data_IF_226937996700
#
_entry.id   IF_226937996700
#
_cell.length_a   1.000
_cell.length_b   1.000
_cell.length_c   1.000
_cell.angle_alpha   90.00
_cell.angle_beta   90.00
_cell.angle_gamma   90.00
#
_symmetry.space_group_name_H-M   'P 1'
#
loop_
_entity.id
_entity.type
_entity.pdbx_description
1 polymer ?
#
# COMPACT_ATOMS: atom_id res chain seq x y z
N UNK A 1 -16.37 20.53 12.46
CA UNK A 1 -15.28 20.58 11.62
C UNK A 1 -15.46 19.10 10.82
N UNK A 2 -15.20 19.30 9.62
CA UNK A 2 -15.16 18.12 8.65
C UNK A 2 -13.85 17.42 8.69
N UNK A 3 -14.05 16.14 8.29
CA UNK A 3 -12.86 15.14 8.55
C UNK A 3 -12.44 14.22 7.35
N UNK A 4 -11.56 14.36 7.19
CA UNK A 4 -10.62 12.76 6.56
C UNK A 4 -11.11 11.76 6.77
N UNK A 5 -11.48 10.86 5.36
CA UNK A 5 -12.06 9.53 5.74
C UNK A 5 -11.19 8.86 5.42
N UNK A 6 -10.94 7.35 5.75
CA UNK A 6 -9.95 6.42 5.56
C UNK A 6 -10.75 5.01 5.33
N UNK A 7 -10.59 4.93 4.16
CA UNK A 7 -10.61 3.29 4.19
C UNK A 7 -9.65 2.49 4.00
N UNK A 8 -9.36 0.79 4.68
CA UNK A 8 -8.62 0.19 5.10
C UNK A 8 -7.48 1.02 6.03
N UNK A 9 -8.28 1.85 7.15
CA UNK A 9 -7.74 2.26 8.41
C UNK A 9 -6.86 1.81 8.82
N UNK A 10 -7.12 0.33 9.40
CA UNK A 10 -6.84 -1.11 10.03
C UNK A 10 -5.62 -1.42 9.06
N UNK A 11 -5.22 -1.31 8.05
CA UNK A 11 -4.38 -1.84 7.18
C UNK A 11 -2.82 -1.00 7.50
N UNK A 12 -2.12 -1.95 7.21
CA UNK A 12 -0.41 -1.40 7.83
C UNK A 12 -0.24 0.32 6.80
N UNK A 13 -0.38 0.59 5.84
CA UNK A 13 -0.44 2.05 5.63
C UNK A 13 -1.25 2.81 6.44
N UNK A 14 -2.16 2.16 6.74
CA UNK A 14 -4.10 3.18 7.43
C UNK A 14 -3.37 3.31 8.50
N UNK A 15 -2.40 2.37 9.47
CA UNK A 15 -1.78 2.87 10.57
C UNK A 15 -1.00 3.64 10.89
N UNK A 16 -0.30 3.59 9.83
CA UNK A 16 0.38 4.70 9.69
C UNK A 16 -0.14 6.69 9.37
N UNK A 17 -0.85 6.02 8.55
CA UNK A 17 -1.39 7.33 8.02
C UNK A 17 -2.41 8.48 9.16
N UNK A 18 -3.19 7.33 10.01
CA UNK A 18 -3.65 7.68 11.42
C UNK A 18 -2.74 8.22 12.45
N UNK A 19 -1.66 7.54 12.72
CA UNK A 19 -0.50 7.87 13.33
C UNK A 19 -0.18 9.65 13.24
N UNK A 20 0.20 9.63 11.86
CA UNK A 20 0.13 11.06 11.32
C UNK A 20 -0.71 12.20 11.39
N UNK A 21 -1.95 11.57 10.89
CA UNK A 21 -3.32 12.32 11.35
C UNK A 21 -2.98 12.67 12.74
N UNK A 22 -3.00 12.10 13.58
CA UNK A 22 -3.32 12.49 15.36
C UNK A 22 -2.21 13.48 15.43
N UNK A 23 -0.43 13.11 15.23
CA UNK A 23 0.00 13.94 15.27
C UNK A 23 0.26 15.25 14.56
N UNK A 24 -0.04 15.36 13.50
CA UNK A 24 -1.03 16.73 12.83
C UNK A 24 -2.08 17.42 13.68
N UNK A 25 -2.96 16.87 14.63
CA UNK A 25 -3.84 17.58 14.92
C UNK A 25 -5.14 17.25 13.75
N UNK A 26 -4.88 16.56 13.03
CA UNK A 26 -6.12 16.68 11.56
C UNK A 26 -6.96 15.61 12.04
N UNK A 27 -8.44 16.12 11.77
CA UNK A 27 -9.43 14.98 12.28
C UNK A 27 -9.93 13.94 11.67
N UNK A 28 -10.37 12.80 11.43
CA UNK A 28 -10.09 11.78 10.25
C UNK A 28 -11.20 11.01 11.29
N UNK A 29 -11.76 10.31 10.02
CA UNK A 29 -12.85 8.67 10.52
C UNK A 29 -12.66 7.42 9.56
N UNK A 30 -12.51 6.46 10.86
CA UNK A 30 -11.30 5.33 9.83
C UNK A 30 -12.39 4.40 9.59
N UNK A 31 -12.54 4.16 8.12
CA UNK A 31 -13.32 3.14 7.99
C UNK A 31 -12.74 1.74 7.22
N UNK A 32 -13.01 1.14 8.37
CA UNK A 32 -12.83 -0.66 8.66
C UNK A 32 -13.63 -1.81 8.26
N UNK A 33 -13.44 -3.01 8.14
CA UNK A 33 -14.07 -3.80 8.45
C UNK A 33 -14.90 -4.06 9.38
N UNK A 34 -16.31 -4.04 9.68
CA UNK A 34 -16.86 -4.04 10.80
C UNK A 34 -16.17 -4.96 12.27
N UNK A 35 -15.96 -6.30 11.93
CA UNK A 35 -15.09 -6.97 12.59
C UNK A 35 -14.22 -6.27 13.46
N UNK A 36 -13.29 -5.62 12.44
CA UNK A 36 -11.88 -5.08 12.92
C UNK A 36 -12.44 -3.16 13.63
N UNK A 37 -13.74 -2.83 14.01
CA UNK A 37 -14.31 -1.36 14.17
C UNK A 37 -13.70 -1.63 15.80
N UNK A 38 -13.77 -2.62 16.51
CA UNK A 38 -13.34 -2.36 18.28
C UNK A 38 -11.70 -2.28 17.98
N UNK A 39 -10.88 -2.99 17.50
CA UNK A 39 -9.48 -2.90 17.70
C UNK A 39 -8.67 -1.45 17.11
N UNK A 40 -9.75 -0.58 16.95
CA UNK A 40 -9.01 0.71 16.54
C UNK A 40 -9.82 1.85 17.79
N UNK A 41 -9.02 2.68 18.09
CA UNK A 41 -9.41 3.63 19.05
C UNK A 41 -9.73 5.11 17.71
N UNK A 42 -10.77 5.91 18.43
CA UNK A 42 -10.95 7.05 17.68
C UNK A 42 -12.44 6.96 17.26
N UNK A 43 -12.39 8.06 15.80
CA UNK A 43 -13.97 7.78 15.46
C UNK A 43 -13.55 6.26 14.25
N UNK A 44 -14.76 5.45 14.03
CA UNK A 44 -14.03 4.54 14.09
C UNK A 44 -15.93 4.05 12.97
N UNK A 45 -15.81 3.55 12.33
CA UNK A 45 -17.30 3.32 11.30
C UNK A 45 -17.26 1.45 10.71
N UNK A 46 -17.55 0.62 10.44
CA UNK A 46 -17.26 -0.33 9.63
C UNK A 46 -17.94 -0.09 8.10
N UNK A 47 -17.60 -0.37 7.40
CA UNK A 47 -17.22 -0.54 5.73
C UNK A 47 -17.00 -2.07 5.01
N UNK A 48 -17.90 -2.68 4.64
CA UNK A 48 -17.65 -3.86 4.11
C UNK A 48 -18.32 -3.78 2.49
N UNK A 49 -16.59 -3.44 1.99
CA UNK A 49 -16.81 -3.29 0.10
C UNK A 49 -17.09 -4.65 -0.43
N UNK A 50 -17.14 -5.81 0.24
CA UNK A 50 -17.94 -6.93 -0.37
C UNK A 50 -19.40 -6.84 -0.43
N UNK A 51 -19.77 -6.45 0.53
CA UNK A 51 -21.29 -6.68 0.81
C UNK A 51 -21.86 -5.44 -0.02
N UNK A 52 -21.00 -4.27 -0.07
CA UNK A 52 -21.46 -3.16 -0.46
C UNK A 52 -21.33 -3.18 -1.89
N UNK A 53 -20.22 -4.48 -2.47
CA UNK A 53 -20.66 -4.87 -4.10
C UNK A 53 -21.58 -5.96 -5.14
N UNK A 54 -22.24 -6.15 -3.58
CA UNK A 54 -23.21 -7.26 -3.75
C UNK A 54 -24.87 -6.54 -3.94
N UNK A 55 -24.82 -5.43 -3.47
CA UNK A 55 -26.18 -4.75 -2.69
C UNK A 55 -26.62 -4.20 -4.02
N UNK A 56 -27.78 -4.14 -4.00
CA UNK A 56 -28.66 -2.91 -5.10
C UNK A 56 -28.27 -1.79 -5.15
N UNK A 57 -28.79 -1.10 -6.29
CA UNK A 57 -27.83 0.07 -6.57
C UNK A 57 -28.31 1.48 -5.71
N UNK A 58 -29.63 1.10 -4.98
CA UNK A 58 -30.47 2.23 -4.44
C UNK A 58 -29.70 1.95 -2.93
N UNK A 59 -29.20 0.90 -2.76
CA UNK A 59 -28.94 0.57 -1.28
C UNK A 59 -27.81 1.28 -0.80
N UNK A 60 -27.51 2.33 0.51
CA UNK A 60 -26.64 2.91 1.14
C UNK A 60 -25.44 1.74 1.47
N UNK A 61 -24.40 2.42 1.26
CA UNK A 61 -23.19 1.80 1.21
C UNK A 61 -22.69 1.92 2.79
N UNK A 62 -23.42 3.77 3.26
CA UNK A 62 -22.86 4.07 4.86
C UNK A 62 -24.20 4.62 4.96
N UNK A 63 -24.44 4.49 6.58
CA UNK A 63 -25.06 5.55 6.57
C UNK A 63 -25.02 6.95 7.10
N UNK A 64 -24.80 7.89 6.12
CA UNK A 64 -24.46 9.36 5.48
C UNK A 64 -24.90 10.44 6.61
N UNK A 65 -25.88 9.79 6.99
CA UNK A 65 -27.09 10.69 7.83
C UNK A 65 -26.35 11.16 9.29
N UNK A 66 -25.70 9.72 9.84
CA UNK A 66 -25.44 9.97 11.21
C UNK A 66 -23.40 10.55 11.19
N UNK A 67 -23.12 10.60 9.84
CA UNK A 67 -21.73 10.57 9.50
C UNK A 67 -21.28 12.18 9.83
N UNK A 68 -20.13 12.65 10.39
CA UNK A 68 -19.43 14.05 9.93
C UNK A 68 -19.24 14.20 8.35
N UNK A 69 -19.68 14.99 8.05
CA UNK A 69 -19.36 15.51 6.40
C UNK A 69 -17.74 15.36 6.41
N UNK A 70 -17.06 14.79 5.16
CA UNK A 70 -15.82 13.96 4.69
C UNK A 70 -15.43 15.89 4.54
N UNK A 71 -13.94 16.10 4.19
CA UNK A 71 -13.22 17.43 3.73
C UNK A 71 -12.68 16.23 2.80
N UNK A 72 -12.03 15.24 2.68
CA UNK A 72 -11.42 14.11 1.60
C UNK A 72 -11.59 12.86 2.08
N UNK A 73 -11.53 11.71 0.71
CA UNK A 73 -11.23 10.73 1.12
C UNK A 73 -9.80 10.02 0.61
N UNK A 74 -9.38 9.31 1.12
CA UNK A 74 -7.86 8.57 1.10
C UNK A 74 -8.63 6.88 0.96
N UNK A 75 -8.88 6.47 -0.14
CA UNK A 75 -9.08 5.22 -0.36
C UNK A 75 -7.89 3.92 -0.41
N UNK A 76 -7.45 3.81 0.61
CA UNK A 76 -6.44 2.39 0.98
C UNK A 76 -7.30 1.12 1.38
N UNK A 77 -8.38 1.09 1.01
CA UNK A 77 -8.98 -0.62 1.10
C UNK A 77 -8.60 -1.42 0.01
N UNK A 78 -8.03 -2.46 0.35
CA UNK A 78 -7.79 -3.50 -1.02
C UNK A 78 -7.52 -4.85 -0.41
N UNK A 79 -7.95 -5.59 -1.72
CA UNK A 79 -7.18 -6.84 -1.15
C UNK A 79 -5.80 -6.78 -2.17
N UNK A 80 -4.74 -6.63 -1.56
CA UNK A 80 -3.27 -5.81 -1.92
C UNK A 80 -2.09 -6.98 -1.82
N UNK A 81 -2.31 -8.47 -1.57
CA UNK A 81 -2.02 -9.54 -1.72
C UNK A 81 -2.04 -10.27 -2.73
N UNK A 82 -1.04 -10.17 -3.82
CA UNK A 82 -1.19 -10.83 -5.29
C UNK A 82 -1.40 -11.72 -4.83
N UNK A 83 -1.08 -13.37 -4.08
CA UNK A 83 -1.21 -14.75 -4.35
C UNK A 83 -2.43 -14.77 -3.64
N UNK A 84 -3.45 -13.88 -3.06
CA UNK A 84 -4.75 -13.83 -2.51
C UNK A 84 -5.41 -13.40 -3.81
N UNK A 85 -5.14 -12.17 -4.41
CA UNK A 85 -5.87 -12.19 -5.38
C UNK A 85 -5.74 -13.36 -6.10
N UNK A 86 -5.01 -13.95 -7.20
CA UNK A 86 -5.14 -15.03 -7.63
C UNK A 86 -5.70 -15.94 -7.32
N UNK A 87 -5.95 -16.54 -5.94
CA UNK A 87 -6.41 -17.65 -5.19
C UNK A 87 -8.04 -17.20 -5.31
N UNK A 88 -8.70 -15.97 -5.47
CA UNK A 88 -9.91 -15.45 -5.54
C UNK A 88 -9.92 -14.38 -6.37
N UNK A 89 -9.90 -14.64 -7.49
CA UNK A 89 -10.17 -13.09 -8.61
C UNK A 89 -11.78 -12.72 -8.34
N UNK A 90 -12.41 -12.92 -7.90
CA UNK A 90 -14.04 -12.32 -7.68
C UNK A 90 -13.55 -11.42 -6.56
N UNK A 91 -13.63 -11.62 -5.49
CA UNK A 91 -13.33 -11.15 -3.94
C UNK A 91 -12.06 -10.03 -4.44
N UNK A 92 -11.11 -10.48 -5.22
CA UNK A 92 -10.12 -9.11 -5.57
C UNK A 92 -10.65 -7.71 -6.26
N UNK A 93 -11.90 -8.24 -7.47
CA UNK A 93 -12.83 -7.48 -8.21
C UNK A 93 -14.07 -6.62 -7.28
N UNK A 94 -14.28 -7.71 -6.52
CA UNK A 94 -15.13 -6.93 -5.78
C UNK A 94 -15.11 -5.85 -4.29
N UNK A 95 -13.59 -6.21 -4.12
CA UNK A 95 -13.26 -5.16 -2.93
C UNK A 95 -12.44 -4.51 -3.85
N UNK A 96 -11.55 -4.58 -4.85
CA UNK A 96 -10.56 -3.38 -5.34
C UNK A 96 -11.46 -2.52 -6.46
N UNK A 97 -12.49 -2.78 -6.92
CA UNK A 97 -13.22 -1.84 -8.57
C UNK A 97 -14.72 -1.97 -7.87
N UNK A 98 -15.34 -3.17 -7.76
CA UNK A 98 -17.11 -2.62 -7.50
C UNK A 98 -17.08 -2.04 -5.89
N UNK A 99 -16.97 -2.22 -5.19
CA UNK A 99 -17.44 -2.23 -3.85
C UNK A 99 -17.06 -0.23 -3.43
N UNK A 100 -15.64 -0.12 -4.10
CA UNK A 100 -14.77 1.34 -4.54
C UNK A 100 -16.04 2.10 -5.13
N UNK A 101 -16.27 1.82 -6.49
CA UNK A 101 -17.20 2.25 -7.12
C UNK A 101 -18.28 3.14 -7.02
N UNK A 102 -18.99 1.94 -5.93
CA UNK A 102 -20.41 2.30 -5.43
C UNK A 102 -19.58 3.25 -4.17
N UNK A 103 -19.22 3.03 -3.72
CA UNK A 103 -18.77 3.94 -2.25
C UNK A 103 -18.66 5.86 -2.96
N UNK A 104 -17.63 5.70 -3.82
CA UNK A 104 -17.41 6.92 -4.69
C UNK A 104 -18.79 7.94 -5.31
N UNK A 105 -19.79 7.02 -6.13
CA UNK A 105 -20.81 7.22 -6.25
C UNK A 105 -21.87 7.94 -5.79
N UNK A 106 -21.70 7.18 -4.37
CA UNK A 106 -22.84 7.98 -3.19
C UNK A 106 -22.29 8.81 -2.24
N UNK A 107 -21.00 9.10 -2.18
CA UNK A 107 -20.46 9.97 -2.20
C UNK A 107 -20.26 11.47 -2.91
N UNK A 108 -20.15 11.47 -3.60
CA UNK A 108 -20.54 12.40 -4.77
C UNK A 108 -21.79 13.06 -4.44
N UNK A 109 -22.54 12.02 -4.87
CA UNK A 109 -23.99 12.69 -4.89
C UNK A 109 -23.84 13.57 -3.79
N UNK A 110 -23.54 13.12 -2.82
CA UNK A 110 -24.22 13.83 -1.21
C UNK A 110 -22.92 15.17 -1.44
N UNK A 111 -21.73 14.58 -2.01
CA UNK A 111 -20.29 15.54 -1.94
C UNK A 111 -19.79 15.74 -3.32
N UNK A 112 -20.66 16.72 -4.15
CA UNK A 112 -20.13 16.60 -5.36
C UNK A 112 -18.64 16.79 -5.27
N UNK A 113 -18.27 17.78 -4.66
CA UNK A 113 -17.00 18.59 -4.75
C UNK A 113 -15.49 17.56 -3.73
N UNK A 114 -16.23 16.54 -3.22
CA UNK A 114 -15.42 16.11 -2.54
C UNK A 114 -14.10 15.44 -2.94
N UNK A 115 -12.62 16.44 -2.21
CA UNK A 115 -11.68 15.26 -2.53
C UNK A 115 -11.39 14.16 -2.82
N UNK A 116 -11.35 13.14 -3.81
CA UNK A 116 -10.38 11.73 -3.78
C UNK A 116 -9.51 11.24 -4.22
N UNK A 117 -9.14 10.82 -3.24
CA UNK A 117 -7.01 10.08 -3.19
C UNK A 117 -7.50 8.88 -3.88
N UNK A 118 -7.68 7.94 -4.78
CA UNK A 118 -7.44 6.69 -5.03
C UNK A 118 -6.56 5.88 -5.58
N UNK A 119 -5.85 5.01 -4.10
CA UNK A 119 -4.39 4.52 -4.32
C UNK A 119 -4.69 3.24 -4.78
N UNK A 120 -3.98 3.68 -5.92
CA UNK A 120 -3.58 2.20 -7.12
C UNK A 120 -2.28 1.51 -6.53
N UNK A 121 -1.64 1.32 -7.64
CA UNK A 121 -0.20 0.33 -7.41
C UNK A 121 0.73 0.62 -8.80
N UNK A 122 1.85 0.38 -8.92
CA UNK A 122 3.15 0.55 -9.91
C UNK A 122 2.52 -0.46 -10.55
N UNK A 123 2.07 -2.42 -10.10
CA UNK A 123 1.56 -3.26 -10.55
C UNK A 123 0.62 -3.05 -11.71
N UNK A 124 0.59 -2.54 -11.57
CA UNK A 124 -0.28 -1.85 -13.06
C UNK A 124 0.33 -1.60 -14.23
N UNK A 125 1.43 -1.52 -14.41
CA UNK A 125 2.18 -1.65 -15.14
C UNK A 125 3.26 -2.92 -15.64
N UNK A 126 3.56 -3.01 -17.19
CA UNK A 126 4.19 -4.09 -17.39
C UNK A 126 5.82 -3.92 -17.40
N UNK A 127 6.34 -4.95 -16.43
CA UNK A 127 7.88 -4.65 -15.83
C UNK A 127 8.91 -4.80 -16.96
N UNK A 128 9.39 -3.83 -16.95
CA UNK A 128 10.85 -3.18 -17.99
C UNK A 128 11.52 -2.41 -17.15
N UNK A 129 12.78 -2.82 -17.41
CA UNK A 129 14.12 -2.21 -17.06
C UNK A 129 14.31 -0.84 -16.90
N UNK A 130 13.81 0.12 -17.92
CA UNK A 130 13.71 1.37 -17.64
C UNK A 130 12.65 1.69 -16.64
N UNK A 131 12.81 3.16 -16.11
CA UNK A 131 11.82 3.51 -15.49
C UNK A 131 10.58 3.59 -16.06
N UNK A 132 9.11 3.75 -14.88
CA UNK A 132 7.78 3.41 -15.87
C UNK A 132 7.34 4.90 -15.59
N UNK A 133 7.18 5.21 -16.89
CA UNK A 133 6.48 6.83 -16.36
C UNK A 133 4.99 6.71 -16.41
N UNK A 134 3.97 7.97 -16.49
CA UNK A 134 2.88 7.57 -16.64
C UNK A 134 1.70 7.18 -17.80
N UNK A 135 2.91 7.85 -18.45
CA UNK A 135 2.97 7.42 -19.96
C UNK A 135 2.72 5.72 -20.70
N UNK A 136 3.69 4.88 -19.85
CA UNK A 136 4.00 3.97 -20.22
C UNK A 136 2.20 2.98 -20.58
N UNK A 137 2.56 2.01 -21.36
CA UNK A 137 1.50 1.22 -21.89
C UNK A 137 1.22 0.57 -20.54
N UNK A 138 -0.02 0.35 -19.94
CA UNK A 138 -0.52 -0.69 -18.82
C UNK A 138 -0.63 -1.87 -19.12
N UNK A 139 -0.28 -3.02 -18.90
CA UNK A 139 -0.07 -4.42 -18.60
C UNK A 139 0.20 -5.06 -17.75
N UNK A 140 -0.58 -5.02 -16.73
CA UNK A 140 -0.88 -5.98 -15.11
C UNK A 140 -0.27 -7.13 -16.04
N UNK A 141 0.50 -8.01 -14.94
CA UNK A 141 0.96 -9.50 -14.72
C UNK A 141 0.25 -10.19 -13.98
N UNK A 142 -0.48 -9.79 -13.45
CA UNK A 142 -0.85 -10.64 -11.58
C UNK A 142 -2.51 -9.97 -12.34
N UNK A 143 -3.38 -10.70 -11.19
CA UNK A 143 -5.19 -10.46 -10.94
C UNK A 143 -4.81 -9.10 -9.95
N UNK A 144 -3.79 -8.72 -9.16
CA UNK A 144 -4.14 -7.43 -8.40
C UNK A 144 -3.72 -6.35 -9.52
N UNK A 145 -2.96 -6.45 -9.85
CA UNK A 145 -2.62 -5.27 -11.15
C UNK A 145 -3.78 -5.46 -11.70
N UNK A 146 -3.97 -5.97 -12.22
CA UNK A 146 -5.37 -5.80 -12.87
C UNK A 146 -6.85 -5.74 -12.32
N UNK A 147 -6.95 -5.77 -11.24
CA UNK A 147 -8.27 -5.21 -10.14
C UNK A 147 -7.41 -3.60 -10.14
N UNK A 148 -6.55 -3.74 -9.82
CA UNK A 148 -6.05 -2.00 -9.42
C UNK A 148 -6.52 -1.01 -10.88
N UNK A 149 -5.91 -1.41 -11.98
CA UNK A 149 -6.02 -0.91 -12.85
C UNK A 149 -7.37 -0.41 -13.41
N UNK A 150 -8.49 -1.80 -13.05
CA UNK A 150 -10.32 -1.60 -13.30
C UNK A 150 -10.55 -0.49 -12.54
N UNK A 151 -9.83 -0.55 -11.39
CA UNK A 151 -10.14 0.47 -9.97
C UNK A 151 -10.10 1.98 -10.29
N UNK A 152 -8.53 2.19 -11.16
CA UNK A 152 -8.25 3.21 -11.77
C UNK A 152 -9.18 3.45 -12.58
N UNK A 153 -10.17 3.12 -13.70
CA UNK A 153 -10.47 3.33 -14.82
C UNK A 153 -12.42 3.81 -13.80
N UNK A 154 -12.37 3.14 -13.12
CA UNK A 154 -13.25 4.19 -12.04
C UNK A 154 -13.08 5.34 -12.06
N UNK A 155 -12.01 5.44 -11.47
CA UNK A 155 -11.90 6.66 -10.76
C UNK A 155 -11.72 7.99 -11.63
N UNK A 156 -10.71 7.46 -12.89
CA UNK A 156 -10.46 8.27 -14.01
C UNK A 156 -11.80 8.95 -14.54
N UNK A 157 -12.64 7.68 -14.80
CA UNK A 157 -13.96 8.37 -15.25
C UNK A 157 -15.08 9.25 -14.26
N UNK A 158 -15.15 9.07 -12.75
CA UNK A 158 -15.62 10.19 -12.31
C UNK A 158 -14.98 11.48 -12.66
N UNK A 159 -13.58 11.22 -12.55
CA UNK A 159 -12.95 12.82 -12.78
C UNK A 159 -13.35 13.30 -13.83
N UNK A 160 -13.61 12.91 -15.13
CA UNK A 160 -13.85 13.18 -16.87
C UNK A 160 -15.31 13.45 -16.53
N UNK A 161 -16.05 13.10 -15.93
CA UNK A 161 -17.25 13.37 -15.17
C UNK A 161 -17.65 14.78 -14.23
N UNK A 162 -16.06 15.59 -14.15
CA UNK A 162 -15.77 16.81 -13.23
C UNK A 162 -15.91 16.67 -12.10
N UNK A 163 -15.46 15.73 -11.22
CA UNK A 163 -15.39 15.19 -10.02
C UNK A 163 -13.69 15.99 -9.86
N UNK A 164 -13.66 15.73 -8.29
CA UNK A 164 -12.09 16.09 -7.64
C UNK A 164 -11.67 14.42 -7.24
N UNK A 165 -11.10 13.64 -8.34
CA UNK A 165 -10.72 12.17 -8.15
C UNK A 165 -9.38 12.59 -8.62
N UNK A 166 -8.63 12.50 -7.89
CA UNK A 166 -7.03 11.98 -8.49
C UNK A 166 -6.72 10.18 -7.94
N UNK A 167 -5.56 10.18 -9.18
CA UNK A 167 -4.97 8.69 -8.97
C UNK A 167 -3.10 8.37 -8.32
N UNK A 168 -2.95 7.91 -7.54
CA UNK A 168 -2.03 7.61 -7.02
C UNK A 168 -1.45 6.15 -7.34
N UNK A 169 -0.13 6.00 -8.07
CA UNK A 169 0.38 4.38 -8.45
C UNK A 169 1.41 4.43 -7.03
N UNK A 170 1.43 3.87 -5.88
CA UNK A 170 2.88 4.02 -5.52
C UNK A 170 3.29 2.21 -5.78
N UNK A 171 4.74 2.49 -6.24
CA UNK A 171 5.76 1.46 -5.69
C UNK A 171 5.69 0.79 -4.58
N UNK A 172 6.34 -0.16 -4.43
CA UNK A 172 6.89 -0.87 -3.52
C UNK A 172 7.53 0.37 -2.06
N UNK A 173 6.84 -0.12 -0.81
CA UNK A 173 6.90 0.58 0.12
C UNK A 173 7.06 -0.29 1.23
N UNK A 174 7.83 0.00 2.35
CA UNK A 174 7.90 -1.04 3.85
C UNK A 174 8.30 -0.24 5.04
N UNK A 175 8.42 -0.66 6.28
CA UNK A 175 7.93 -0.33 7.64
C UNK A 175 8.05 -1.21 8.22
N UNK A 176 8.17 -0.14 9.63
CA UNK A 176 7.93 -1.16 10.98
C UNK A 176 6.02 -1.61 11.10
N UNK A 177 5.46 -2.78 11.14
CA UNK A 177 4.51 -2.83 11.22
C UNK A 177 3.65 -4.17 10.56
N UNK A 178 4.46 -4.02 8.71
CA UNK A 178 4.44 -4.78 7.63
C UNK A 178 3.88 -5.83 7.80
N UNK A 179 3.46 -6.89 7.15
CA UNK A 179 2.76 -8.01 7.07
C UNK A 179 4.46 -8.58 6.81
N UNK A 180 4.33 -10.08 7.54
CA UNK A 180 5.68 -11.04 7.14
C UNK A 180 5.62 -11.47 5.66
N UNK A 181 4.51 -11.51 4.91
CA UNK A 181 4.19 -12.13 3.81
C UNK A 181 4.83 -11.12 2.40
N UNK A 182 5.65 -9.95 2.93
CA UNK A 182 6.03 -9.29 2.23
C UNK A 182 7.60 -9.30 2.43
N UNK A 183 8.59 -9.08 0.99
CA UNK A 183 10.05 -9.84 1.51
C UNK A 183 10.89 -8.63 2.25
N UNK A 184 10.73 -7.77 2.58
CA UNK A 184 11.72 -7.32 3.28
C UNK A 184 11.37 -7.71 4.98
N UNK A 185 9.94 -7.67 5.45
CA UNK A 185 9.97 -7.58 6.74
C UNK A 185 10.16 -9.67 6.85
N UNK A 186 9.84 -10.06 5.96
CA UNK A 186 9.78 -11.87 6.45
C UNK A 186 11.73 -11.79 6.30
N UNK A 187 12.40 -10.55 5.34
CA UNK A 187 13.99 -11.58 5.86
C UNK A 187 14.30 -10.82 7.29
N UNK A 188 14.36 -9.49 7.93
CA UNK A 188 14.25 -8.96 9.09
C UNK A 188 13.86 -10.15 10.18
N UNK A 189 12.77 -10.61 9.73
CA UNK A 189 12.31 -11.55 10.83
C UNK A 189 13.29 -13.04 11.48
N UNK A 190 13.34 -13.35 9.91
CA UNK A 190 13.91 -14.51 9.89
C UNK A 190 15.31 -14.15 10.65
N UNK A 191 16.12 -13.07 9.73
CA UNK A 191 17.18 -12.51 10.68
C UNK A 191 17.18 -12.69 12.01
N UNK A 192 16.25 -11.74 12.34
CA UNK A 192 16.31 -11.42 14.29
C UNK A 192 15.93 -13.43 14.47
N UNK A 193 15.38 -13.98 14.29
CA UNK A 193 15.32 -15.61 14.91
C UNK A 193 16.51 -16.08 14.58
N UNK A 194 17.42 -15.87 13.88
CA UNK A 194 18.71 -15.81 13.98
C UNK A 194 19.59 -15.83 14.85
N UNK A 195 19.71 -14.15 15.00
CA UNK A 195 19.95 -13.46 16.04
C UNK A 195 19.50 -14.04 17.10
N UNK A 196 18.69 -14.45 17.72
CA UNK A 196 17.77 -15.23 18.60
C UNK A 196 19.06 -16.54 18.96
N UNK A 197 18.53 -17.75 18.21
CA UNK A 197 19.72 -18.96 18.25
C UNK A 197 21.03 -19.01 17.98
N UNK A 198 22.15 -17.96 17.82
CA UNK A 198 23.14 -18.03 17.55
C UNK A 198 23.54 -17.83 16.59
N UNK A 199 23.16 -17.52 15.40
CA UNK A 199 23.00 -17.71 14.04
C UNK A 199 23.10 -19.04 13.12
N UNK A 200 23.23 -18.83 11.50
CA UNK A 200 22.63 -20.23 10.52
C UNK A 200 22.56 -19.64 9.53
N UNK A 201 21.34 -20.50 8.59
CA UNK A 201 21.77 -20.09 7.46
C UNK A 201 19.59 -19.72 7.01
N UNK A 202 19.90 -18.58 6.34
CA UNK A 202 19.07 -17.76 6.00
C UNK A 202 19.00 -18.95 4.08
N UNK A 203 17.75 -19.16 4.21
CA UNK A 203 17.27 -20.17 2.95
C UNK A 203 16.29 -19.06 2.24
N UNK A 204 16.90 -18.81 1.07
CA UNK A 204 16.09 -17.47 -0.12
C UNK A 204 15.50 -18.15 -0.66
N UNK A 205 14.72 -17.43 -2.11
CA UNK A 205 14.52 -17.40 -3.14
C UNK A 205 15.69 -16.52 -4.08
N UNK A 206 14.71 -16.04 -5.22
CA UNK A 206 15.38 -14.84 -5.95
C UNK A 206 15.45 -14.15 -5.19
N UNK A 207 16.80 -13.50 -5.60
CA UNK A 207 17.24 -11.83 -5.01
C UNK A 207 17.73 -11.11 -6.36
N UNK A 208 17.75 -11.48 -7.64
CA UNK A 208 18.19 -10.53 -8.65
C UNK A 208 17.07 -9.63 -9.08
N UNK A 209 16.10 -9.74 -8.51
CA UNK A 209 14.74 -8.69 -8.71
C UNK A 209 14.75 -6.93 -8.30
N UNK A 210 14.72 -6.37 -9.42
CA UNK A 210 15.17 -4.92 -8.82
C UNK A 210 13.77 -4.08 -8.10
N UNK A 211 13.33 -3.52 -7.02
CA UNK A 211 12.93 -2.42 -6.84
C UNK A 211 12.80 -0.91 -6.36
N UNK A 212 11.88 -0.48 -6.71
CA UNK A 212 11.98 1.03 -5.90
C UNK A 212 11.30 1.10 -4.31
N UNK A 213 11.85 1.15 -4.08
CA UNK A 213 11.29 0.81 -2.31
C UNK A 213 11.38 2.55 -1.86
N UNK A 214 9.91 2.91 -1.01
CA UNK A 214 10.09 3.83 -0.31
C UNK A 214 9.87 3.93 1.33
N UNK A 215 10.00 4.40 2.02
CA UNK A 215 9.46 4.38 3.84
C UNK A 215 8.03 4.79 3.96
N UNK A 216 7.51 3.89 4.81
CA UNK A 216 5.87 4.45 4.65
C UNK A 216 5.46 5.51 5.05
N UNK A 217 6.36 6.09 6.05
CA UNK A 217 5.99 7.25 6.71
C UNK A 217 6.27 8.28 5.31
N UNK A 218 7.11 8.24 4.65
CA UNK A 218 6.77 9.20 3.42
C UNK A 218 5.99 9.01 2.15
N UNK A 219 5.16 7.88 1.97
CA UNK A 219 4.32 7.65 1.59
C UNK A 219 3.43 7.77 1.97
N UNK A 220 2.84 7.97 3.05
CA UNK A 220 1.50 8.50 3.98
C UNK A 220 1.84 10.00 3.90
N UNK A 221 2.78 11.16 3.93
CA UNK A 221 3.00 12.24 4.22
C UNK A 221 2.64 13.12 2.54
N UNK A 222 3.42 11.92 1.95
CA UNK A 222 3.11 12.14 0.29
C UNK A 222 1.44 12.09 -0.31
N UNK A 223 0.80 11.29 0.54
CA UNK A 223 -0.69 11.04 0.10
C UNK A 223 -1.40 12.26 1.04
N UNK A 224 -1.16 12.54 2.37
CA UNK A 224 -1.69 14.07 2.70
C UNK A 224 -1.49 15.20 2.16
N UNK A 225 -0.49 15.37 1.96
CA UNK A 225 -0.10 16.47 0.64
C UNK A 225 -0.19 16.93 -0.79
N UNK A 226 -0.87 15.54 -1.65
CA UNK A 226 -1.75 15.46 -2.65
C UNK A 226 -3.04 15.69 -2.38
N UNK A 227 -3.43 15.27 -0.91
CA UNK A 227 -5.12 15.54 -0.85
C UNK A 227 -4.91 16.64 -0.48
N UNK A 228 -4.54 17.29 0.06
CA UNK A 228 -4.22 18.83 0.44
C UNK A 228 -4.43 19.88 -0.27
N UNK A 229 -3.95 19.12 -1.96
CA UNK A 229 -3.84 20.22 -2.99
C UNK A 229 -5.37 20.63 -3.28
N UNK A 230 -5.31 22.03 -3.62
CA UNK A 230 -6.78 22.85 -4.19
C UNK A 230 -6.89 22.74 -5.71
N UNK A 231 -6.07 22.41 -6.63
CA UNK A 231 -6.05 21.54 -7.82
C UNK A 231 -5.61 20.01 -7.80
N UNK A 232 -6.69 19.45 -8.44
CA UNK A 232 -6.95 18.46 -9.09
C UNK A 232 -5.83 17.59 -9.89
N UNK A 233 -5.18 16.57 -9.57
CA UNK A 233 -4.49 16.19 -11.05
C UNK A 233 -5.09 14.58 -11.39
N UNK A 234 -4.74 14.29 -12.49
CA UNK A 234 -5.15 13.62 -13.19
C UNK A 234 -4.25 11.98 -11.95
N UNK A 235 -3.35 11.85 -11.91
CA UNK A 235 -2.60 10.69 -11.59
C UNK A 235 -1.09 10.88 -11.67
N UNK A 236 -0.54 10.59 -10.85
CA UNK A 236 1.12 10.08 -10.86
C UNK A 236 1.25 8.92 -9.88
N UNK A 237 2.83 9.06 -10.22
CA UNK A 237 3.31 7.61 -9.44
C UNK A 237 3.97 8.40 -8.64
N UNK A 238 4.23 7.26 -7.48
CA UNK A 238 4.41 7.53 -5.96
C UNK A 238 5.72 6.58 -5.75
N UNK A 239 6.98 7.18 -6.13
CA UNK A 239 8.27 6.31 -6.14
C UNK A 239 9.51 7.24 -5.79
N UNK A 240 10.84 6.73 -5.48
CA UNK A 240 11.72 6.97 -5.20
C UNK A 240 12.52 7.33 -7.03
N UNK A 241 12.06 7.20 -7.98
CA UNK A 241 12.69 6.56 -9.63
C UNK A 241 14.08 6.01 -8.97
N UNK A 242 14.84 5.41 -7.62
CA UNK A 242 15.95 4.64 -7.49
C UNK A 242 15.42 3.41 -6.87
N UNK A 243 16.10 2.29 -8.36
CA UNK A 243 16.05 0.57 -7.92
C UNK A 243 17.14 0.27 -6.57
N UNK A 244 16.51 -0.91 -6.01
CA UNK A 244 17.67 -1.61 -5.84
C UNK A 244 17.38 -3.26 -5.96
N UNK A 245 18.46 -3.84 -6.21
CA UNK A 245 18.07 -5.34 -6.01
C UNK A 245 17.34 -6.01 -5.00
N UNK A 246 16.89 -7.07 -4.79
CA UNK A 246 16.42 -7.78 -3.21
C UNK A 246 17.75 -8.11 -2.64
N UNK A 247 18.41 -8.37 -3.41
CA UNK A 247 20.02 -8.73 -2.87
C UNK A 247 21.13 -7.94 -2.20
N UNK A 248 20.63 -6.13 -2.44
CA UNK A 248 21.21 -5.46 -1.60
C UNK A 248 20.10 -4.78 -0.50
N UNK A 249 19.04 -4.81 -0.24
CA UNK A 249 18.56 -5.08 0.75
C UNK A 249 19.07 -6.17 1.63
N UNK A 250 18.91 -7.45 1.15
CA UNK A 250 18.75 -8.36 2.10
C UNK A 250 20.31 -8.39 2.80
N UNK A 251 21.55 -7.89 1.87
CA UNK A 251 22.58 -7.61 2.40
C UNK A 251 22.81 -6.48 3.74
N UNK A 252 22.17 -5.79 3.12
CA UNK A 252 22.04 -4.36 4.42
C UNK A 252 21.45 -5.06 5.72
N UNK A 253 20.28 -5.71 5.46
CA UNK A 253 19.69 -6.70 6.80
C UNK A 253 20.82 -7.65 7.19
N UNK A 254 21.48 -8.79 6.78
CA UNK A 254 22.60 -9.66 7.33
C UNK A 254 23.62 -8.26 7.63
N UNK A 255 24.25 -7.46 7.49
CA UNK A 255 25.04 -6.65 8.13
C UNK A 255 25.03 -5.90 9.14
N UNK A 256 23.53 -5.90 9.52
CA UNK A 256 22.68 -5.08 10.67
C UNK A 256 22.64 -6.50 12.20
N UNK A 257 23.23 -7.70 11.53
CA UNK A 257 23.31 -9.00 12.72
C UNK A 257 24.20 -9.07 13.01
N UNK A 258 23.67 -9.15 14.27
CA UNK A 258 24.87 -9.56 15.79
C UNK A 258 25.96 -10.44 15.15
N UNK A 259 24.81 -11.73 14.71
CA UNK A 259 25.33 -13.61 14.55
C UNK A 259 25.92 -13.56 13.19
N UNK A 260 27.38 -14.01 12.78
CA UNK A 260 27.23 -14.76 11.51
C UNK A 260 25.89 -15.62 10.93
N UNK A 261 25.67 -15.27 9.41
CA UNK A 261 24.01 -15.36 8.33
C UNK A 261 24.82 -16.12 7.15
N UNK A 262 24.77 -17.20 6.96
CA UNK A 262 24.86 -18.12 6.08
C UNK A 262 23.88 -17.61 4.64
N UNK A 263 23.47 -17.39 3.75
CA UNK A 263 22.60 -17.36 2.67
C UNK A 263 22.99 -17.67 1.57
N UNK A 264 21.54 -18.78 1.70
CA UNK A 264 21.77 -19.81 0.71
C UNK A 264 20.31 -19.91 -0.16
N UNK A 265 20.56 -20.11 -1.41
CA UNK A 265 19.23 -19.83 -2.52
C UNK A 265 18.59 -21.28 -2.45
N UNK A 266 17.16 -21.29 -2.31
CA UNK A 266 16.76 -22.32 -2.00
C UNK A 266 15.40 -22.62 -3.32
N UNK A 267 15.73 -23.39 -4.12
CA UNK A 267 14.77 -23.66 -5.50
C UNK A 267 13.51 -23.83 -5.40
N UNK A 268 13.23 -24.27 -4.10
CA UNK A 268 11.93 -24.60 -3.33
C UNK A 268 11.22 -23.25 -3.37
N UNK A 269 11.70 -22.07 -2.94
CA UNK A 269 11.70 -20.76 -2.97
C UNK A 269 11.29 -20.20 -3.87
N UNK A 270 11.72 -20.60 -5.00
CA UNK A 270 11.85 -19.87 -6.41
C UNK A 270 10.03 -19.38 -6.78
N UNK A 271 9.71 -18.63 -6.90
CA UNK A 271 8.34 -18.85 -7.50
C UNK A 271 8.74 -18.15 -9.15
N UNK A 272 7.74 -18.99 -9.95
CA UNK A 272 7.76 -18.62 -11.22
C UNK A 272 8.50 -17.79 -12.34
N UNK A 273 8.54 -17.86 -13.32
CA UNK A 273 8.88 -16.58 -14.08
C UNK A 273 7.71 -15.08 -14.33
N UNK A 274 7.11 -15.32 -13.99
CA UNK A 274 5.88 -14.02 -13.27
C UNK A 274 6.31 -13.06 -12.86
N UNK A 275 7.30 -13.22 -11.39
CA UNK A 275 8.02 -12.18 -10.53
C UNK A 275 8.87 -10.96 -11.82
N UNK A 276 8.04 -9.99 -11.78
CA UNK A 276 8.91 -8.87 -12.37
C UNK A 276 10.15 -9.15 -12.21
N UNK A 277 10.94 -8.83 -12.89
CA UNK A 277 12.65 -8.35 -13.04
C UNK A 277 13.12 -7.16 -12.52
N UNK A 278 12.33 -5.79 -13.26
CA UNK A 278 12.30 -4.49 -12.75
C UNK A 278 11.02 -3.99 -12.22
N UNK A 279 11.04 -2.89 -11.36
CA UNK A 279 9.63 -2.36 -11.17
C UNK A 279 10.33 -1.26 -10.52
N UNK A 280 10.34 -0.27 -11.21
CA UNK A 280 11.36 1.54 -10.93
C UNK A 280 10.12 2.42 -11.33
N UNK A 281 9.89 3.01 -10.50
CA UNK A 281 8.77 4.37 -10.86
C UNK A 281 9.78 5.56 -12.05
N UNK A 282 9.39 6.19 -12.70
CA UNK A 282 9.39 7.67 -12.77
C UNK A 282 8.31 8.74 -11.73
N UNK A 283 9.34 9.42 -11.14
CA UNK A 283 8.33 10.22 -9.96
C UNK A 283 8.47 11.62 -11.02
N UNK A 284 9.22 12.15 -11.49
CA UNK A 284 9.30 13.57 -12.48
C UNK A 284 7.84 14.38 -11.55
N UNK A 285 6.78 13.84 -12.37
CA UNK A 285 5.48 14.37 -12.49
C UNK A 285 4.96 14.61 -10.97
N UNK A 286 5.17 13.99 -9.70
CA UNK A 286 5.20 13.94 -8.33
C UNK A 286 6.17 15.01 -8.00
N UNK A 287 6.86 15.07 -8.45
CA UNK A 287 8.10 16.11 -8.13
C UNK A 287 7.41 17.36 -9.06
N UNK A 288 6.96 17.32 -9.89
CA UNK A 288 6.31 18.70 -10.47
C UNK A 288 5.38 19.30 -9.29
N UNK A 289 4.17 18.08 -9.05
CA UNK A 289 3.07 18.55 -8.14
C UNK A 289 3.35 18.80 -6.88
N UNK A 290 4.67 18.10 -6.16
CA UNK A 290 5.06 18.83 -5.19
C UNK A 290 6.51 19.57 -4.20
N UNK A 291 7.26 20.15 -6.23
CA UNK A 291 8.07 20.98 -5.77
C UNK A 291 9.71 19.57 -5.27
N UNK A 292 9.11 18.50 -4.41
CA UNK A 292 9.90 17.77 -4.25
C UNK A 292 9.25 16.16 -4.37
N UNK A 293 10.47 15.28 -4.86
CA UNK A 293 9.77 13.37 -4.53
C UNK A 293 10.50 13.41 -2.83
N UNK A 294 9.97 12.24 -2.70
CA UNK A 294 10.47 11.08 -2.09
C UNK A 294 11.67 10.32 -2.42
N UNK A 295 12.46 10.29 -1.43
CA UNK A 295 13.85 9.57 -1.59
C UNK A 295 14.11 8.14 -1.29
N UNK A 296 14.62 7.22 -1.56
CA UNK A 296 14.96 6.27 -0.51
C UNK A 296 15.51 6.31 0.34
N UNK A 297 14.97 6.06 1.44
CA UNK A 297 15.69 5.89 2.95
C UNK A 297 16.39 4.74 3.12
N UNK A 298 17.40 4.45 2.67
CA UNK A 298 17.90 2.82 2.72
C UNK A 298 18.39 2.53 4.22
N UNK A 299 19.12 3.12 4.84
CA UNK A 299 19.58 2.47 5.97
C UNK A 299 18.36 2.89 7.28
N UNK A 300 17.34 4.00 7.18
CA UNK A 300 16.61 4.12 7.87
C UNK A 300 15.67 3.37 7.83
N UNK A 301 15.08 2.50 7.17
CA UNK A 301 13.97 1.91 6.22
C UNK A 301 14.45 -0.04 7.18
N UNK A 302 16.02 -0.10 6.60
CA UNK A 302 16.81 -1.67 7.26
C UNK A 302 16.72 -1.43 8.85
N UNK A 303 17.00 -0.47 9.63
CA UNK A 303 17.35 -0.16 10.79
C UNK A 303 16.07 -0.63 11.63
N UNK A 304 14.83 0.21 11.54
CA UNK A 304 13.57 0.33 11.63
C UNK A 304 12.71 -1.15 11.37
N UNK A 305 13.31 -2.05 10.18
CA UNK A 305 12.70 -3.29 10.03
C UNK A 305 13.27 -4.28 10.95
N UNK A 306 14.70 -4.11 11.31
CA UNK A 306 15.43 -4.66 11.91
C UNK A 306 15.04 -4.55 13.61
N UNK A 307 14.73 -3.64 14.29
CA UNK A 307 14.15 -2.86 15.41
C UNK A 307 12.73 -3.93 15.64
N UNK A 308 11.77 -3.98 14.24
CA UNK A 308 10.52 -4.31 15.12
C UNK A 308 10.52 -5.75 14.90
N UNK A 309 11.44 -6.39 13.62
CA UNK A 309 11.39 -7.53 14.15
C UNK A 309 12.19 -8.27 15.23
N UNK A 310 13.09 -7.82 15.95
CA UNK A 310 13.54 -8.14 17.43
C UNK A 310 12.66 -8.18 18.17
N UNK A 311 12.02 -6.70 18.41
CA UNK A 311 10.43 -7.00 18.82
C UNK A 311 10.03 -7.91 18.82
N UNK A 312 9.69 -8.17 17.70
CA UNK A 312 8.31 -9.26 17.73
C UNK A 312 9.17 -10.87 18.32
N UNK A 313 10.37 -11.20 17.66
CA UNK A 313 10.73 -12.41 18.06
C UNK A 313 11.08 -12.11 19.72
N UNK A 314 10.91 -11.33 20.30
CA UNK A 314 11.06 -10.98 22.19
C UNK A 314 9.97 -11.18 22.56
N UNK A 315 8.78 -10.96 22.17
CA UNK A 315 7.11 -10.67 22.25
C UNK A 315 6.64 -12.46 21.95
N UNK A 316 7.46 -13.05 20.81
CA UNK A 316 7.10 -14.49 21.12
C UNK A 316 5.86 -14.60 20.11
N UNK A 317 5.75 -13.77 18.85
CA UNK A 317 5.03 -13.68 18.08
C UNK A 317 5.00 -15.13 16.92
N UNK A 318 3.59 -15.68 16.60
CA UNK A 318 3.70 -16.89 15.66
C UNK A 318 4.21 -16.77 14.49
N UNK A 319 5.51 -16.82 13.92
CA UNK A 319 5.61 -16.40 12.53
C UNK A 319 6.68 -17.89 12.05
N UNK A 320 5.41 -18.57 12.77
CA UNK A 320 5.80 -20.40 12.04
C UNK A 320 5.56 -20.38 10.20
N UNK A 321 5.43 -19.17 9.36
CA UNK A 321 5.25 -19.06 7.97
C UNK A 321 6.29 -18.08 7.74
N UNK A 322 7.23 -17.24 8.33
CA UNK A 322 8.41 -16.57 7.84
C UNK A 322 9.15 -16.96 7.27
#
# INVERSE_FOLDING_TARGET
MGQIWLTGADGFVGTWLRQRLVARNIPFLSLVLPENAHAISGSVVGLDLVTAAGQASSEPVLDFESLPAPTGLIHLAALSFPPACEENPDLARAINVVGPSRLYEQLLVRWPELPILHISSGHVYQPQPTPLSEEQVLEPINVYGATKLEGEAVALGLRDRGHHVSVVRPFNHSGRGQDLSFVLPSFAVRLAKLEADGGGTLAVGRLDSVRDFLHVQDVVDTYLALLERTEAFALCNLCSGEGLAIQEFLSGLVARCAVPVEVQTDSARLRGSQDANCLVGDNKKLCQLLGKGPQLQFDLLLDELMEDARARVARGEDLSWA
#
